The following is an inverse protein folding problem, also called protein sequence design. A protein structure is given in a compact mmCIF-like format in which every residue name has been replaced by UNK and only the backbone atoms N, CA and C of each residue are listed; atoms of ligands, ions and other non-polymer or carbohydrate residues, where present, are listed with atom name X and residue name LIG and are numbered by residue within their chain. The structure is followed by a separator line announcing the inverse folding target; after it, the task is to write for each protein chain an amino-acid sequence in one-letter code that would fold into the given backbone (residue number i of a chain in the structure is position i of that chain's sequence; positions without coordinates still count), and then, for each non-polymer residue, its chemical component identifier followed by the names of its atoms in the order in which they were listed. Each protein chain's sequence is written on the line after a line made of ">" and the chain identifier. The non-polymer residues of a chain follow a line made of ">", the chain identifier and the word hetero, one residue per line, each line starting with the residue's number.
data_IF_752377983267
#
_entry.id   IF_752377983267
#
_cell.length_a   1.000
_cell.length_b   1.000
_cell.length_c   1.000
_cell.angle_alpha   90.00
_cell.angle_beta   90.00
_cell.angle_gamma   90.00
#
_symmetry.space_group_name_H-M   'P 1'
#
loop_
_entity.id
_entity.type
_entity.pdbx_description
1 polymer ?
#
# COMPACT_ATOMS: atom_id res chain seq x y z
N UNK A 1 20.13 74.79 -8.29
CA UNK A 1 19.60 74.57 -6.70
C UNK A 1 18.17 74.69 -6.43
N UNK A 2 17.29 73.28 -6.28
CA UNK A 2 17.63 71.44 -6.07
C UNK A 2 16.72 70.76 -6.44
N UNK A 3 16.93 69.97 -7.09
CA UNK A 3 16.20 68.47 -7.27
C UNK A 3 15.25 68.08 -6.38
N UNK A 4 14.29 67.52 -6.44
CA UNK A 4 13.91 66.65 -5.28
C UNK A 4 12.96 65.90 -6.39
N UNK A 5 13.83 64.58 -6.74
CA UNK A 5 13.06 63.55 -7.30
C UNK A 5 11.97 62.77 -6.32
N UNK A 6 10.77 61.97 -7.06
CA UNK A 6 9.88 61.62 -5.79
C UNK A 6 9.27 60.60 -6.75
N UNK A 7 10.38 59.65 -5.95
CA UNK A 7 10.60 57.88 -6.78
C UNK A 7 9.27 57.38 -6.10
N UNK A 8 8.38 57.04 -6.76
CA UNK A 8 7.33 55.90 -5.90
C UNK A 8 7.74 54.49 -5.72
N UNK A 9 8.21 54.07 -4.40
CA UNK A 9 8.64 53.00 -4.14
C UNK A 9 7.39 52.27 -4.54
N UNK A 10 6.77 51.16 -5.12
CA UNK A 10 5.21 50.46 -4.31
C UNK A 10 6.19 49.10 -4.25
N UNK A 11 6.64 48.93 -3.19
CA UNK A 11 7.16 47.56 -2.58
C UNK A 11 5.87 46.67 -2.29
N UNK A 12 6.11 45.94 -3.38
CA UNK A 12 4.91 44.87 -3.76
C UNK A 12 5.72 43.68 -2.67
N UNK A 13 5.63 44.05 -1.31
CA UNK A 13 5.53 42.82 -0.45
C UNK A 13 4.31 41.70 -0.69
N UNK A 14 4.83 40.91 -1.71
CA UNK A 14 4.02 39.45 -1.81
C UNK A 14 4.22 38.72 -0.29
N UNK A 15 3.24 38.50 0.35
CA UNK A 15 2.63 37.62 0.95
C UNK A 15 2.71 36.33 0.58
N UNK A 16 3.55 35.50 0.60
CA UNK A 16 3.24 34.06 0.32
C UNK A 16 2.64 33.33 1.70
N UNK A 17 1.31 33.11 1.26
CA UNK A 17 0.55 32.60 2.61
C UNK A 17 0.96 31.11 1.83
N UNK A 18 1.63 30.69 2.99
CA UNK A 18 1.66 29.37 3.62
C UNK A 18 0.76 28.41 3.75
N UNK A 19 -0.67 28.13 2.55
CA UNK A 19 -1.36 27.30 3.05
C UNK A 19 -0.45 26.36 4.17
N UNK A 20 -1.04 26.49 5.24
CA UNK A 20 -0.73 24.99 6.06
C UNK A 20 -1.70 24.22 5.54
N UNK A 21 -1.10 23.09 4.86
CA UNK A 21 -1.83 21.90 4.11
C UNK A 21 -2.18 21.64 5.78
N UNK A 22 -3.78 21.17 5.95
CA UNK A 22 -4.28 20.48 6.95
C UNK A 22 -2.82 19.19 7.07
N UNK A 23 -2.87 19.17 8.69
CA UNK A 23 -2.37 17.36 8.90
C UNK A 23 -3.22 16.75 8.10
N UNK A 24 -2.42 15.40 7.82
CA UNK A 24 -3.42 14.48 6.65
C UNK A 24 -4.38 14.26 8.06
N UNK A 25 -5.72 13.95 8.00
CA UNK A 25 -7.00 13.71 8.66
C UNK A 25 -5.73 12.02 9.56
N UNK A 26 -5.67 12.60 10.98
CA UNK A 26 -5.00 12.01 11.82
C UNK A 26 -5.98 11.04 11.81
N UNK A 27 -5.35 9.54 11.40
CA UNK A 27 -6.53 8.44 10.69
C UNK A 27 -6.98 8.17 12.27
N UNK A 28 -8.03 8.22 12.11
CA UNK A 28 -9.34 8.99 13.43
C UNK A 28 -8.95 7.97 14.75
N UNK A 29 -7.83 8.58 15.43
CA UNK A 29 -7.44 7.49 17.24
C UNK A 29 -8.61 6.76 17.22
N UNK A 30 -8.24 5.18 16.97
CA UNK A 30 -9.74 4.50 17.48
C UNK A 30 -9.26 4.12 18.83
N UNK A 31 -9.96 4.99 19.69
CA UNK A 31 -10.04 5.20 21.11
C UNK A 31 -9.56 4.33 22.06
N UNK A 32 -9.03 3.25 21.95
CA UNK A 32 -8.85 1.91 23.01
C UNK A 32 -7.95 0.80 22.46
N UNK A 33 -7.30 1.29 21.70
CA UNK A 33 -6.15 -0.14 21.37
C UNK A 33 -6.66 -0.67 20.27
N UNK A 34 -7.59 -0.39 19.89
CA UNK A 34 -8.19 -1.12 18.19
C UNK A 34 -7.26 -1.06 17.18
N UNK A 35 -6.20 0.08 17.01
CA UNK A 35 -5.94 0.43 15.91
C UNK A 35 -4.66 -0.45 15.49
N UNK A 36 -4.37 -1.27 16.98
CA UNK A 36 -2.81 -2.23 16.82
C UNK A 36 -3.63 -3.35 15.63
N UNK A 37 -4.92 -4.23 16.08
CA UNK A 37 -4.88 -5.35 15.83
C UNK A 37 -5.06 -5.48 14.59
N UNK A 38 -5.93 -4.67 13.52
CA UNK A 38 -6.11 -4.09 12.25
C UNK A 38 -4.77 -4.22 11.71
N UNK A 39 -4.00 -3.60 11.93
CA UNK A 39 -2.67 -3.15 11.59
C UNK A 39 -1.69 -5.06 11.57
N UNK A 40 -1.66 -5.66 12.72
CA UNK A 40 -1.31 -6.60 12.93
C UNK A 40 -1.69 -7.86 12.46
N UNK A 41 -3.01 -7.38 11.73
CA UNK A 41 -3.37 -8.62 11.32
C UNK A 41 -3.07 -8.84 9.61
N UNK A 42 -3.07 -7.25 9.11
CA UNK A 42 -2.43 -7.56 7.65
C UNK A 42 -0.97 -7.23 7.80
N UNK A 43 -0.08 -7.24 8.87
CA UNK A 43 1.24 -7.58 8.90
C UNK A 43 1.67 -8.94 9.27
N UNK A 44 0.91 -9.84 9.72
CA UNK A 44 0.59 -11.26 9.98
C UNK A 44 0.76 -11.80 8.92
N UNK A 45 -0.81 -11.72 8.37
CA UNK A 45 -0.62 -12.22 6.72
C UNK A 45 0.22 -12.02 6.23
N UNK A 46 0.94 -11.24 5.75
CA UNK A 46 2.02 -10.60 4.64
C UNK A 46 2.73 -11.57 5.34
N UNK A 47 3.46 -11.19 6.66
CA UNK A 47 4.79 -11.77 7.12
C UNK A 47 5.24 -12.97 7.50
N UNK A 48 3.92 -13.66 7.52
CA UNK A 48 3.61 -15.28 7.64
C UNK A 48 4.21 -15.67 6.15
N UNK A 49 3.57 -15.39 5.34
CA UNK A 49 3.49 -15.38 3.72
C UNK A 49 5.17 -15.10 3.49
N UNK A 50 5.88 -13.67 3.60
CA UNK A 50 7.02 -13.54 3.53
C UNK A 50 8.31 -14.55 4.35
N UNK A 51 8.16 -15.08 5.55
CA UNK A 51 8.73 -16.12 6.04
C UNK A 51 9.26 -16.80 5.02
N UNK A 52 8.08 -17.35 4.70
CA UNK A 52 8.28 -18.98 4.01
C UNK A 52 9.13 -19.05 2.61
N UNK A 53 9.17 -17.77 1.90
CA UNK A 53 10.50 -17.33 1.00
C UNK A 53 11.60 -16.43 1.15
N UNK A 54 11.68 -16.09 2.14
CA UNK A 54 13.13 -15.49 2.65
C UNK A 54 12.97 -14.44 2.35
N UNK A 55 11.54 -13.70 2.51
CA UNK A 55 11.73 -12.05 2.21
C UNK A 55 11.47 -11.73 4.12
N UNK A 56 12.27 -10.54 4.08
CA UNK A 56 12.25 -9.65 5.31
C UNK A 56 10.50 -9.21 5.57
N UNK A 57 10.22 -8.98 6.64
CA UNK A 57 8.87 -8.73 7.45
C UNK A 57 8.89 -7.15 7.03
N UNK A 58 7.58 -6.83 6.52
CA UNK A 58 6.94 -5.35 6.25
C UNK A 58 7.05 -4.81 7.23
N UNK A 59 7.16 -3.46 7.40
CA UNK A 59 6.62 -2.45 8.15
C UNK A 59 6.07 -1.91 8.19
N UNK A 60 4.78 -1.44 8.83
CA UNK A 60 3.55 -0.61 8.54
C UNK A 60 4.13 0.96 8.34
N UNK A 61 3.25 1.68 7.28
CA UNK A 61 3.36 2.67 6.48
C UNK A 61 1.96 3.31 6.89
N UNK A 62 1.83 4.58 7.20
CA UNK A 62 0.61 5.25 7.93
C UNK A 62 0.14 6.29 6.52
N UNK A 63 1.26 6.67 5.38
CA UNK A 63 0.68 7.53 4.44
C UNK A 63 0.36 6.64 3.42
N UNK A 64 1.06 4.95 3.41
CA UNK A 64 0.25 3.92 1.99
C UNK A 64 -1.38 3.87 3.26
N UNK A 65 -1.40 3.68 4.09
CA UNK A 65 -2.39 3.03 4.53
C UNK A 65 -3.75 4.23 4.25
N UNK A 66 -3.32 5.28 4.79
CA UNK A 66 -4.28 6.56 3.91
C UNK A 66 -4.10 6.01 2.74
N UNK A 67 -3.79 6.33 1.67
CA UNK A 67 -4.11 5.81 0.48
C UNK A 67 -4.93 5.03 -0.07
N UNK A 68 -4.71 3.75 1.13
CA UNK A 68 -5.24 2.40 0.78
C UNK A 68 -6.30 3.06 1.16
N UNK A 69 -7.09 3.45 2.12
CA UNK A 69 -8.30 3.77 2.77
C UNK A 69 -9.11 4.55 1.92
N UNK A 70 -8.47 5.42 1.39
CA UNK A 70 -9.23 6.26 0.27
C UNK A 70 -9.57 5.73 -0.93
N UNK A 71 -8.28 4.39 -1.24
CA UNK A 71 -9.01 3.45 -2.40
C UNK A 71 -10.20 2.90 -2.34
N UNK A 72 -10.17 1.99 -1.16
CA UNK A 72 -11.52 1.16 -0.16
C UNK A 72 -12.57 1.61 -0.70
N UNK A 73 -12.38 3.00 -0.27
CA UNK A 73 -13.79 3.70 -0.27
C UNK A 73 -14.66 3.99 -1.46
N UNK A 74 -13.52 4.00 -2.46
CA UNK A 74 -14.20 3.71 -3.95
C UNK A 74 -14.96 2.32 -4.65
N UNK A 75 -15.42 1.46 -3.48
CA UNK A 75 -15.69 0.44 -3.79
C UNK A 75 -15.71 -0.23 -4.80
N UNK A 76 -14.41 -0.44 -5.56
CA UNK A 76 -14.05 -1.06 -7.01
C UNK A 76 -12.62 -1.67 -7.18
N UNK A 77 -13.07 -2.68 -7.42
CA UNK A 77 -11.52 -3.54 -7.89
C UNK A 77 -10.11 -3.16 -8.84
N UNK A 78 -11.02 -2.34 -9.72
CA UNK A 78 -10.45 -1.58 -10.88
C UNK A 78 -8.96 -1.29 -10.17
N UNK A 79 -7.50 -1.31 -10.27
CA UNK A 79 -6.16 -0.61 -10.53
C UNK A 79 -6.42 0.44 -9.83
N UNK A 80 -5.46 1.41 -9.32
CA UNK A 80 -5.70 2.83 -8.52
C UNK A 80 -4.29 3.17 -10.14
N UNK A 81 -4.76 4.31 -10.46
CA UNK A 81 -3.95 4.78 -11.66
C UNK A 81 -2.72 4.85 -10.99
N UNK A 82 -2.37 4.55 -12.31
CA UNK A 82 -0.81 4.61 -12.11
C UNK A 82 0.44 5.92 -11.57
N UNK A 83 0.34 6.40 -10.29
CA UNK A 83 1.31 7.49 -10.22
C UNK A 83 2.93 7.64 -10.48
N UNK A 84 2.66 8.71 -9.87
CA UNK A 84 4.80 8.96 -9.97
C UNK A 84 5.49 8.28 -8.57
N UNK A 85 4.83 7.98 -7.57
CA UNK A 85 5.31 6.70 -6.32
C UNK A 85 5.84 5.70 -6.75
N UNK A 86 5.10 4.93 -7.74
CA UNK A 86 5.05 3.41 -8.18
C UNK A 86 4.61 2.41 -7.31
N UNK A 87 4.08 2.64 -6.48
CA UNK A 87 3.32 2.01 -5.28
C UNK A 87 2.63 0.46 -6.08
N UNK A 88 3.24 -0.50 -5.39
CA UNK A 88 2.33 -1.82 -5.51
C UNK A 88 1.01 -1.70 -4.75
N UNK A 89 0.04 -2.43 -5.52
CA UNK A 89 -1.50 -2.19 -4.90
C UNK A 89 -1.73 -4.03 -4.83
N UNK A 90 -2.23 -4.51 -4.32
CA UNK A 90 -3.71 -4.81 -4.22
C UNK A 90 -4.66 -4.80 -3.42
N UNK A 91 -6.15 -5.36 -4.30
CA UNK A 91 -7.48 -5.01 -3.69
C UNK A 91 -8.31 -6.21 -3.81
N UNK A 92 -9.25 -6.29 -2.87
CA UNK A 92 -10.02 -7.34 -2.81
C UNK A 92 -10.84 -7.47 -2.00
N UNK A 93 -12.18 -8.11 -2.53
CA UNK A 93 -13.62 -8.18 -1.73
C UNK A 93 -12.82 -9.51 -0.17
N UNK A 94 -14.26 -9.01 0.89
CA UNK A 94 -14.54 -10.02 2.15
C UNK A 94 -13.88 -9.48 3.04
N UNK A 95 -13.70 -10.78 3.85
CA UNK A 95 -12.99 -10.23 4.95
C UNK A 95 -11.29 -10.53 4.24
N UNK A 96 -10.22 -9.74 5.52
CA UNK A 96 -9.10 -9.63 5.30
C UNK A 96 -8.13 -10.92 4.97
N UNK A 97 -9.06 -11.47 5.47
CA UNK A 97 -8.30 -13.58 5.10
C UNK A 97 -8.53 -13.88 3.83
N UNK A 98 -9.75 -14.06 3.29
CA UNK A 98 -10.61 -13.85 2.04
C UNK A 98 -9.95 -13.44 0.73
N UNK A 99 -9.57 -12.05 1.30
CA UNK A 99 -9.23 -11.10 0.16
C UNK A 99 -7.39 -11.75 -0.04
N UNK A 100 -6.43 -11.96 0.80
CA UNK A 100 -4.98 -12.13 1.22
C UNK A 100 -5.24 -13.80 0.82
N UNK A 101 -6.23 -14.70 0.82
CA UNK A 101 -6.04 -15.80 0.23
C UNK A 101 -5.81 -15.58 -1.32
N UNK A 102 -6.94 -14.95 -1.22
CA UNK A 102 -7.44 -14.71 -3.27
C UNK A 102 -6.23 -14.64 -3.66
N UNK A 103 -5.21 -13.04 -3.37
CA UNK A 103 -3.97 -12.60 -3.94
C UNK A 103 -3.04 -13.83 -3.70
N UNK A 104 -2.72 -14.40 -2.81
CA UNK A 104 -1.99 -15.40 -2.35
C UNK A 104 -2.36 -16.69 -3.20
N UNK A 105 -2.97 -16.96 -3.84
CA UNK A 105 -3.89 -18.10 -4.42
C UNK A 105 -2.79 -17.90 -5.87
N UNK A 106 -2.67 -16.97 -5.95
CA UNK A 106 -2.12 -16.77 -7.71
C UNK A 106 -0.89 -17.35 -7.85
N UNK A 107 -0.34 -17.14 -6.38
CA UNK A 107 1.10 -18.49 -6.84
C UNK A 107 1.32 -19.19 -7.89
N UNK A 108 0.01 -20.10 -7.65
CA UNK A 108 -0.17 -21.21 -9.05
C UNK A 108 0.20 -20.90 -10.16
N UNK A 109 -0.09 -19.05 -10.46
CA UNK A 109 0.37 -18.90 -11.94
C UNK A 109 1.61 -18.41 -12.10
N UNK A 110 2.18 -19.00 -10.94
CA UNK A 110 3.83 -18.19 -11.24
C UNK A 110 4.78 -19.11 -12.43
N UNK A 111 5.57 -18.58 -12.97
CA UNK A 111 5.56 -17.15 -13.11
C UNK A 111 4.96 -17.02 -14.13
N UNK A 112 4.32 -15.22 -14.15
CA UNK A 112 3.53 -15.00 -15.07
C UNK A 112 2.74 -13.38 -14.31
N UNK A 113 2.04 -12.94 -15.44
CA UNK A 113 1.36 -11.50 -14.90
C UNK A 113 -0.08 -11.39 -13.96
N UNK A 114 -0.70 -12.91 -13.98
CA UNK A 114 -1.90 -13.37 -13.44
C UNK A 114 -1.09 -13.81 -12.18
N UNK A 115 0.28 -13.87 -11.29
CA UNK A 115 0.45 -13.85 -10.25
C UNK A 115 1.15 -12.88 -9.59
N UNK A 116 1.34 -11.69 -9.84
CA UNK A 116 1.36 -10.56 -9.62
C UNK A 116 0.76 -9.95 -8.37
N UNK A 117 0.02 -10.22 -7.71
CA UNK A 117 -0.73 -10.01 -6.63
C UNK A 117 0.00 -11.02 -5.23
N UNK A 118 0.38 -12.37 -5.62
CA UNK A 118 1.23 -12.79 -4.97
C UNK A 118 2.75 -12.63 -5.21
N UNK A 119 2.93 -12.24 -6.14
CA UNK A 119 4.15 -11.70 -6.30
C UNK A 119 4.79 -10.35 -5.42
N UNK A 120 3.69 -9.78 -5.09
CA UNK A 120 3.71 -8.09 -4.77
C UNK A 120 3.64 -8.81 -3.19
N UNK A 121 3.13 -9.42 -2.97
CA UNK A 121 3.56 -10.14 -1.25
C UNK A 121 4.39 -10.61 -1.10
N UNK A 122 5.33 -11.18 -1.78
CA UNK A 122 6.74 -11.77 -1.35
C UNK A 122 7.51 -10.77 -1.67
N UNK A 123 7.14 -9.52 -2.38
CA UNK A 123 8.86 -8.68 -3.02
C UNK A 123 9.30 -8.59 -2.55
N UNK A 124 10.93 -8.93 -2.56
CA UNK A 124 11.72 -8.75 -1.70
C UNK A 124 12.40 -7.28 -1.01
N UNK A 125 12.15 -6.41 -2.27
CA UNK A 125 12.83 -4.94 -1.79
C UNK A 125 11.73 -4.67 -1.10
N UNK A 126 10.40 -4.97 -1.24
CA UNK A 126 9.31 -3.97 -0.93
C UNK A 126 9.42 -3.71 0.76
N UNK A 127 9.61 -2.97 1.37
CA UNK A 127 9.55 -2.69 3.01
C UNK A 127 8.21 -2.48 3.55
N UNK A 128 7.56 -1.41 3.26
CA UNK A 128 6.65 -0.80 3.91
C UNK A 128 5.10 -1.31 3.23
N UNK A 129 4.27 -1.60 4.09
CA UNK A 129 2.86 -1.76 3.86
C UNK A 129 1.84 -0.61 4.69
N UNK A 130 1.00 -0.50 3.63
CA UNK A 130 -0.36 0.33 4.23
C UNK A 130 -1.51 -0.57 4.16
N UNK A 131 -2.53 -0.77 4.49
CA UNK A 131 -3.95 -0.90 4.13
C UNK A 131 -4.86 -0.49 4.90
N UNK A 132 -6.18 -0.56 4.21
CA UNK A 132 -7.59 0.17 4.43
C UNK A 132 -8.77 -0.80 4.30
N UNK A 133 -9.80 -0.64 4.34
CA UNK A 133 -11.18 -0.97 4.46
C UNK A 133 -12.32 -0.33 4.37
N UNK A 134 -13.37 -0.72 3.31
CA UNK A 134 -14.36 0.28 2.76
C UNK A 134 -15.44 -0.97 3.29
N UNK A 135 -16.71 -0.55 3.78
CA UNK A 135 -18.04 -1.42 3.84
C UNK A 135 -18.71 -0.42 2.64
N UNK A 136 -18.88 -1.44 1.31
CA UNK A 136 -19.83 -1.34 0.12
C UNK A 136 -20.84 -2.19 0.23
N UNK A 137 -21.81 -1.80 -1.21
CA UNK A 137 -22.80 -1.94 -0.82
C UNK A 137 -23.17 -2.89 -2.39
N UNK A 138 -23.75 -3.72 -2.52
CA UNK A 138 -23.76 -4.40 -4.25
C UNK A 138 -25.42 -3.93 -3.83
N UNK A 139 -25.92 -4.61 -5.85
CA UNK A 139 -27.51 -4.55 -6.19
C UNK A 139 -28.29 -5.60 -5.08
N UNK A 140 -28.80 -4.86 -4.80
CA UNK A 140 -30.03 -5.43 -3.48
C UNK A 140 -29.69 -5.55 -2.19
N UNK A 141 -29.13 -4.21 -1.65
CA UNK A 141 -28.22 -3.55 0.10
C UNK A 141 -27.44 -4.35 0.14
N UNK A 142 -27.03 -5.73 -0.44
CA UNK A 142 -26.39 -6.44 0.25
C UNK A 142 -24.83 -5.70 0.71
N UNK A 143 -24.85 -5.93 1.64
CA UNK A 143 -23.12 -5.08 1.91
C UNK A 143 -22.09 -6.42 2.04
N UNK A 144 -20.70 -5.84 1.40
CA UNK A 144 -19.65 -6.78 1.54
C UNK A 144 -18.46 -5.62 1.68
N UNK A 145 -17.56 -6.21 2.24
CA UNK A 145 -16.25 -5.43 2.77
C UNK A 145 -15.18 -5.67 1.30
N UNK A 146 -14.16 -4.07 1.35
CA UNK A 146 -13.53 -3.57 0.43
C UNK A 146 -11.93 -3.71 0.95
N UNK A 147 -11.59 -4.14 0.90
CA UNK A 147 -9.55 -4.25 0.97
C UNK A 147 -8.75 -3.93 -0.32
N UNK A 148 -8.33 -2.48 0.22
CA UNK A 148 -6.76 -2.03 -0.38
C UNK A 148 -5.67 -2.51 0.53
N UNK A 149 -4.39 -2.97 0.18
CA UNK A 149 -3.33 -2.77 0.59
C UNK A 149 -2.31 -2.34 -0.25
N UNK A 150 -1.18 -1.29 -0.01
CA UNK A 150 -0.53 -0.51 -1.03
C UNK A 150 0.99 -1.08 -0.43
N UNK A 151 2.04 -0.87 -1.11
CA UNK A 151 3.14 -1.15 -0.93
C UNK A 151 4.17 -0.64 -1.48
N UNK A 152 5.53 -0.04 -0.68
CA UNK A 152 6.41 0.70 -0.86
C UNK A 152 8.06 -0.28 -0.29
N UNK A 153 8.73 -0.27 -1.43
CA UNK A 153 8.58 -0.29 -3.17
C UNK A 153 7.48 -1.23 -3.88
N UNK A 154 6.85 -0.84 -4.69
CA UNK A 154 6.05 -1.47 -5.36
C UNK A 154 7.02 -2.50 -6.91
N UNK A 155 6.09 -3.40 -6.98
CA UNK A 155 7.37 -4.17 -8.31
C UNK A 155 7.28 -3.16 -9.29
N UNK A 156 8.64 -3.37 -10.01
CA UNK A 156 9.20 -2.77 -10.66
C UNK A 156 10.00 -3.80 -12.00
N UNK A 157 9.31 -4.95 -12.06
CA UNK A 157 9.82 -6.03 -13.34
C UNK A 157 10.71 -6.51 -13.00
N UNK A 158 11.65 -6.57 -12.11
CA UNK A 158 13.32 -7.05 -11.80
C UNK A 158 13.01 -8.53 -11.18
N UNK A 159 12.08 -9.34 -11.05
CA UNK A 159 11.26 -10.66 -11.07
C UNK A 159 12.45 -11.87 -10.19
N UNK A 160 13.74 -11.62 -11.02
CA UNK A 160 14.96 -12.43 -10.72
C UNK A 160 15.12 -12.40 -8.86
N UNK A 161 15.50 -11.15 -9.12
CA UNK A 161 16.22 -10.57 -7.65
C UNK A 161 15.11 -11.01 -6.37
N UNK A 162 13.85 -10.33 -6.91
CA UNK A 162 12.47 -10.25 -5.77
C UNK A 162 11.89 -11.16 -5.26
N UNK A 163 11.40 -12.67 -6.55
CA UNK A 163 11.04 -13.44 -6.54
C UNK A 163 11.91 -14.84 -6.52
N UNK A 164 12.42 -14.86 -7.61
CA UNK A 164 12.78 -16.16 -8.54
C UNK A 164 13.94 -16.82 -7.14
N UNK A 165 14.99 -16.14 -7.19
CA UNK A 165 15.97 -16.60 -6.40
C UNK A 165 15.03 -17.34 -4.82
N UNK A 166 14.31 -16.80 -4.29
CA UNK A 166 13.48 -17.40 -3.22
C UNK A 166 13.04 -18.39 -3.34
N UNK A 167 11.74 -18.55 -4.30
CA UNK A 167 11.24 -19.50 -4.89
C UNK A 167 12.06 -21.20 -5.08
N UNK A 168 13.42 -20.98 -5.86
CA UNK A 168 14.19 -22.02 -5.89
C UNK A 168 15.15 -22.21 -4.34
N UNK A 169 15.16 -21.50 -3.87
CA UNK A 169 15.96 -21.74 -2.33
C UNK A 169 15.06 -22.55 -1.57
N UNK A 170 13.50 -22.03 -1.50
CA UNK A 170 12.53 -22.50 -1.00
C UNK A 170 12.20 -24.28 -1.75
N UNK A 171 11.83 -24.18 -2.04
CA UNK A 171 11.85 -25.74 -3.49
C UNK A 171 13.14 -26.60 -2.92
N UNK A 172 14.50 -26.11 -2.68
CA UNK A 172 15.56 -27.14 -2.50
C UNK A 172 15.17 -27.68 -1.21
N UNK A 173 15.03 -26.31 -0.61
CA UNK A 173 14.96 -26.43 1.44
C UNK A 173 13.71 -27.56 1.63
N UNK A 174 12.68 -27.65 1.12
CA UNK A 174 11.56 -28.60 1.05
C UNK A 174 12.15 -30.21 0.36
N UNK A 175 12.83 -30.01 -0.66
CA UNK A 175 13.18 -31.32 -1.11
C UNK A 175 14.63 -32.09 -0.28
N UNK A 176 15.24 -31.34 0.56
CA UNK A 176 16.25 -31.43 1.58
C UNK A 176 15.56 -32.30 2.63
N UNK A 177 14.39 -32.30 3.17
CA UNK A 177 14.33 -33.11 4.50
C UNK A 177 14.45 -32.01 5.66
N UNK A 178 14.76 -31.18 5.58
CA UNK A 178 14.83 -30.11 7.30
C UNK A 178 13.76 -29.71 8.08
#
# INVERSE_FOLDING_TARGET
>A
MQFKSLLAFFSLSQVLSLASAAPPPELKARVDGTGDEFIQEWLKLHNDERNSYNAAPLSWNGDLAYAAQQWAEQCTENPPPADSRNYGFNIGMYTKQQAFDAWKQTKSSYPGDASRPWQQIVWKSTTDLGCGEATCVLEGDMLYTMNACFYNPGYDGNYFANVEAQVRVSLLAFRSGY
#
